data_IF_528746963747
#
_entry.id   IF_528746963747
#
_cell.length_a   1.000
_cell.length_b   1.000
_cell.length_c   1.000
_cell.angle_alpha   90.00
_cell.angle_beta   90.00
_cell.angle_gamma   90.00
#
_symmetry.space_group_name_H-M   'P 1'
#
loop_
_entity.id
_entity.type
_entity.pdbx_description
1 polymer ?
#
# COMPACT_ATOMS: atom_id res chain seq x y z
N UNK A 1 11.94 -18.85 13.87
CA UNK A 1 11.49 -18.15 12.57
C UNK A 1 13.62 -18.45 12.61
N UNK A 2 13.96 -17.71 11.27
CA UNK A 2 15.31 -17.75 10.68
C UNK A 2 15.41 -16.74 10.44
N UNK A 3 17.06 -15.65 10.96
CA UNK A 3 17.11 -14.64 10.55
C UNK A 3 17.17 -14.33 9.18
N UNK A 4 16.71 -13.37 8.57
CA UNK A 4 16.39 -12.83 7.52
C UNK A 4 17.36 -11.27 7.25
N UNK A 5 17.75 -11.01 8.33
CA UNK A 5 18.34 -9.35 7.27
C UNK A 5 19.82 -9.54 6.62
N UNK A 6 19.92 -10.62 6.38
CA UNK A 6 21.28 -10.87 5.11
C UNK A 6 20.28 -10.87 4.10
N UNK A 7 19.02 -11.38 3.87
CA UNK A 7 18.17 -11.29 2.65
C UNK A 7 18.48 -10.17 1.76
N UNK A 8 18.23 -10.32 0.35
CA UNK A 8 18.13 -9.44 -0.40
C UNK A 8 17.07 -9.04 -0.53
N UNK A 9 16.85 -7.78 -0.56
CA UNK A 9 15.08 -6.55 -0.95
C UNK A 9 14.05 -7.30 -1.50
N UNK A 10 14.68 -7.92 -2.89
CA UNK A 10 13.78 -8.84 -3.62
C UNK A 10 13.81 -10.33 -3.15
N UNK A 11 13.75 -11.00 -2.10
CA UNK A 11 13.10 -11.86 -1.20
C UNK A 11 12.28 -11.44 -0.59
N UNK A 12 11.73 -9.83 -0.46
CA UNK A 12 10.09 -9.88 0.16
C UNK A 12 9.11 -9.40 -0.60
N UNK A 13 8.42 -9.80 -0.55
CA UNK A 13 6.68 -8.78 -1.13
C UNK A 13 6.06 -8.08 -0.53
N UNK A 14 6.02 -7.32 -0.85
CA UNK A 14 5.15 -5.85 0.09
C UNK A 14 3.99 -5.72 -0.61
N UNK A 15 2.73 -5.68 0.30
CA UNK A 15 1.42 -5.20 -0.10
C UNK A 15 1.15 -4.55 0.68
N UNK A 16 0.00 -3.34 -0.28
CA UNK A 16 -1.33 -3.03 0.82
C UNK A 16 -2.14 -3.40 0.79
N UNK A 17 -3.14 -4.43 -0.27
CA UNK A 17 -4.18 -5.04 -0.24
C UNK A 17 -3.83 -6.57 -1.21
N UNK A 18 -3.98 -7.33 -0.15
CA UNK A 18 -4.27 -8.76 -0.65
C UNK A 18 -6.02 -9.54 -0.76
N UNK A 19 -6.40 -10.68 -1.33
CA UNK A 19 -7.58 -11.47 -0.97
C UNK A 19 -7.49 -11.60 0.73
N UNK A 20 -6.90 -11.68 1.29
CA UNK A 20 -6.98 -11.72 2.68
C UNK A 20 -7.32 -10.66 3.48
N UNK A 21 -6.24 -9.64 3.04
CA UNK A 21 -6.57 -8.25 4.12
C UNK A 21 -7.81 -7.03 3.22
N UNK A 22 -8.11 -7.69 2.28
CA UNK A 22 -9.72 -7.40 2.09
C UNK A 22 -10.26 -7.96 2.56
N UNK A 23 -11.03 -9.43 1.80
CA UNK A 23 -11.41 -10.26 2.28
C UNK A 23 -11.96 -11.39 3.17
N UNK A 24 -10.93 -11.09 4.23
CA UNK A 24 -11.05 -11.11 5.57
C UNK A 24 -11.19 -10.28 6.63
N UNK A 25 -11.86 -9.55 6.04
CA UNK A 25 -13.01 -8.32 6.62
C UNK A 25 -14.53 -8.53 6.50
N UNK A 26 -15.12 -8.11 7.61
CA UNK A 26 -16.44 -8.91 7.65
C UNK A 26 -17.35 -8.03 6.15
N UNK A 27 -17.14 -6.88 5.53
CA UNK A 27 -17.19 -6.27 4.68
C UNK A 27 -17.04 -5.87 3.27
N UNK A 28 -15.83 -6.97 3.43
CA UNK A 28 -14.69 -6.71 2.60
C UNK A 28 -13.79 -5.44 1.78
N UNK A 29 -14.15 -4.65 2.68
CA UNK A 29 -13.65 -2.99 2.56
C UNK A 29 -12.22 -2.89 1.88
N UNK A 30 -12.02 -2.50 1.21
CA UNK A 30 -10.61 -1.93 0.04
C UNK A 30 -10.19 -1.09 1.21
N UNK A 31 -8.55 -0.85 0.78
CA UNK A 31 -8.31 0.62 1.83
C UNK A 31 -8.99 1.85 1.22
N UNK A 32 -8.56 1.61 0.29
CA UNK A 32 -9.72 3.36 -0.58
C UNK A 32 -11.00 3.74 -0.11
N UNK A 33 -11.71 2.66 0.38
CA UNK A 33 -12.81 3.00 1.55
C UNK A 33 -12.91 3.33 2.57
N UNK A 34 -11.62 2.32 3.36
CA UNK A 34 -11.11 3.07 5.06
C UNK A 34 -10.70 4.02 5.35
N UNK A 35 -9.22 4.82 4.30
CA UNK A 35 -8.62 5.61 4.23
C UNK A 35 -8.73 6.72 3.89
N UNK A 36 -8.14 7.90 4.09
CA UNK A 36 -8.22 9.09 3.26
C UNK A 36 -7.71 8.42 1.73
N UNK A 37 -8.14 9.28 0.72
CA UNK A 37 -7.85 8.92 -0.52
C UNK A 37 -5.96 9.82 -0.68
N UNK A 38 -5.84 10.64 -0.28
CA UNK A 38 -4.11 11.16 0.08
C UNK A 38 -3.57 10.06 0.64
N UNK A 39 -3.68 9.46 1.79
CA UNK A 39 -2.58 8.88 2.35
C UNK A 39 -2.95 7.79 1.69
N UNK A 40 -3.79 7.41 0.98
CA UNK A 40 -3.56 5.67 0.42
C UNK A 40 -2.96 5.94 -1.05
N UNK A 41 -2.60 7.03 -1.57
CA UNK A 41 -1.59 7.65 -2.46
C UNK A 41 -0.23 7.98 -2.14
N UNK A 42 0.27 8.36 -0.80
CA UNK A 42 1.81 8.53 -0.44
C UNK A 42 1.61 6.78 0.10
N UNK A 43 1.25 6.41 0.40
CA UNK A 43 1.49 4.56 0.91
C UNK A 43 1.22 3.73 -0.55
N UNK A 44 0.90 3.73 -1.88
CA UNK A 44 1.32 3.29 -2.87
C UNK A 44 1.95 3.93 -3.62
N UNK A 45 2.93 4.93 -3.27
CA UNK A 45 4.46 5.78 -3.26
C UNK A 45 5.12 4.83 -2.80
N UNK A 46 5.10 4.89 -1.45
CA UNK A 46 5.74 3.63 -0.63
C UNK A 46 5.83 2.60 -1.17
N UNK A 47 4.63 1.99 -1.48
CA UNK A 47 5.24 0.63 -1.86
C UNK A 47 5.70 0.22 -3.33
N UNK A 48 5.36 1.01 -4.35
CA UNK A 48 5.95 0.96 -5.84
C UNK A 48 7.11 1.46 -5.55
N UNK A 49 7.75 2.32 -4.60
CA UNK A 49 9.35 2.76 -4.82
C UNK A 49 10.04 2.33 -3.16
N UNK A 50 9.88 1.10 -2.72
CA UNK A 50 10.14 0.13 -1.64
C UNK A 50 11.35 -0.87 -2.57
N UNK A 51 12.34 -0.92 -1.75
CA UNK A 51 13.39 -1.89 -2.89
C UNK A 51 12.61 -3.24 -3.19
N UNK A 52 11.10 -3.50 -2.18
CA UNK A 52 10.87 -4.78 -2.18
C UNK A 52 10.02 -5.16 -3.18
N UNK A 53 9.91 -6.16 -3.67
CA UNK A 53 8.96 -7.16 -4.73
C UNK A 53 7.52 -6.01 -4.46
N UNK A 54 6.60 -5.48 -5.08
CA UNK A 54 5.79 -4.73 -4.38
C UNK A 54 4.03 -5.75 -5.80
N UNK A 55 3.44 -6.17 -4.89
CA UNK A 55 2.24 -6.88 -5.25
C UNK A 55 0.93 -6.30 -4.92
N UNK A 56 0.44 -6.18 -6.49
CA UNK A 56 -1.31 -5.32 -5.97
C UNK A 56 -2.49 -6.34 -5.80
N UNK A 57 -3.61 -6.52 -5.36
CA UNK A 57 -4.55 -6.95 -5.57
C UNK A 57 -5.49 -6.07 -6.46
N UNK A 58 -5.87 -7.15 -7.29
CA UNK A 58 -6.84 -6.68 -8.68
C UNK A 58 -7.82 -5.55 -8.40
N UNK A 59 -7.85 -4.16 -9.19
CA UNK A 59 -8.57 -3.39 -9.00
C UNK A 59 -7.45 -1.92 -8.07
N UNK A 60 -6.95 -2.27 -7.32
CA UNK A 60 -6.15 -1.16 -7.14
C UNK A 60 -5.50 0.07 -7.51
N UNK A 61 -4.88 -0.51 -9.29
CA UNK A 61 -4.83 0.49 -9.88
C UNK A 61 -5.20 1.38 -10.32
N UNK A 62 -6.65 1.03 -10.24
CA UNK A 62 -7.80 2.13 -10.25
C UNK A 62 -8.86 2.78 -9.21
N UNK A 63 -8.18 1.93 -8.33
CA UNK A 63 -9.21 2.37 -6.81
C UNK A 63 -10.42 1.61 -6.82
N UNK A 64 -10.76 0.56 -7.32
CA UNK A 64 -11.91 -0.09 -7.29
C UNK A 64 -12.74 0.39 -5.96
N UNK A 65 -14.17 0.52 -6.49
CA UNK A 65 -14.95 0.57 -5.46
C UNK A 65 -15.80 -0.64 -4.81
N UNK A 66 -15.69 -1.51 -5.68
CA UNK A 66 -16.21 -3.05 -5.16
C UNK A 66 -15.48 -3.23 -4.06
N UNK A 67 -15.89 -3.96 -3.34
CA UNK A 67 -15.57 -4.87 -2.14
C UNK A 67 -14.71 -6.01 -2.70
N UNK A 68 -14.14 -6.53 -1.88
CA UNK A 68 -13.70 -8.08 -2.02
C UNK A 68 -14.11 -8.95 -0.82
N UNK A 69 -15.53 -9.61 -1.40
CA UNK A 69 -16.01 -10.57 -0.22
C UNK A 69 -15.63 -12.00 0.04
N UNK A 70 -15.68 -12.68 1.04
CA UNK A 70 -15.40 -14.34 1.00
C UNK A 70 -16.78 -14.91 0.66
N UNK A 71 -16.30 -15.75 -0.35
CA UNK A 71 -17.74 -16.80 -1.39
C UNK A 71 -17.21 -17.80 -1.28
N UNK A 72 -18.70 -18.31 -1.48
CA UNK A 72 -18.43 -19.88 -1.93
C UNK A 72 -19.64 -20.39 -2.39
N UNK A 73 -19.67 -21.62 -3.56
CA UNK A 73 -20.63 -22.34 -3.31
C UNK A 73 -20.99 -23.79 -2.97
N UNK A 74 -20.88 -23.78 -1.84
CA UNK A 74 -21.61 -25.14 -0.74
C UNK A 74 -22.89 -25.65 -1.03
N UNK A 75 -23.08 -26.91 -0.67
CA UNK A 75 -24.74 -26.88 -0.54
C UNK A 75 -25.04 -27.64 0.74
N UNK A 76 -26.21 -27.46 0.75
CA UNK A 76 -27.36 -28.38 1.69
C UNK A 76 -26.47 -27.90 3.53
N UNK A 77 -26.36 -29.03 4.18
CA UNK A 77 -25.84 -28.26 5.67
C UNK A 77 -25.01 -27.74 5.49
N UNK A 78 -23.38 -27.82 4.69
CA UNK A 78 -22.33 -27.35 4.79
C UNK A 78 -22.45 -25.89 4.25
N UNK A 79 -23.74 -25.64 3.50
CA UNK A 79 -23.55 -24.01 3.28
C UNK A 79 -24.33 -23.24 4.67
N UNK A 80 -25.18 -23.63 5.35
CA UNK A 80 -25.46 -23.25 6.52
C UNK A 80 -23.96 -23.15 7.63
N UNK A 81 -23.44 -24.04 7.97
CA UNK A 81 -22.43 -23.92 8.34
C UNK A 81 -21.29 -23.12 8.29
N UNK A 82 -21.01 -23.07 7.11
CA UNK A 82 -19.54 -22.23 6.71
C UNK A 82 -20.27 -20.80 6.67
N UNK A 83 -21.96 -20.47 6.65
CA UNK A 83 -22.35 -18.61 6.58
C UNK A 83 -22.37 -18.73 8.09
N UNK A 84 -22.67 -19.54 9.10
CA UNK A 84 -23.04 -19.09 10.62
C UNK A 84 -21.73 -19.48 10.98
N UNK A 85 -20.72 -20.45 10.72
CA UNK A 85 -18.79 -19.98 10.73
C UNK A 85 -18.62 -18.69 10.45
N UNK A 86 -18.72 -18.08 9.53
CA UNK A 86 -18.42 -16.82 9.21
C UNK A 86 -18.96 -15.74 10.24
N UNK A 87 -19.93 -15.96 10.56
CA UNK A 87 -20.91 -15.09 11.21
C UNK A 87 -20.25 -14.85 12.35
N UNK A 88 -20.06 -16.08 12.87
CA UNK A 88 -19.43 -16.23 14.44
C UNK A 88 -17.59 -15.66 14.31
N UNK A 89 -17.10 -15.94 13.62
CA UNK A 89 -15.96 -15.27 13.58
C UNK A 89 -16.09 -13.80 14.12
N UNK A 90 -16.75 -12.97 13.29
CA UNK A 90 -16.95 -11.56 14.04
C UNK A 90 -17.19 -11.68 15.51
N UNK A 91 -18.38 -12.45 15.96
CA UNK A 91 -18.52 -12.06 17.28
C UNK A 91 -17.61 -11.74 18.17
N UNK A 92 -16.78 -12.01 18.17
CA UNK A 92 -15.39 -11.10 19.31
C UNK A 92 -15.36 -9.39 19.16
N UNK A 93 -15.74 -8.96 17.65
CA UNK A 93 -15.97 -7.54 17.56
C UNK A 93 -16.30 -6.86 18.11
N UNK A 94 -16.55 -5.35 18.96
CA UNK A 94 -17.52 -4.88 19.56
C UNK A 94 -18.88 -4.22 18.28
N UNK A 95 -18.03 -4.05 17.11
CA UNK A 95 -19.12 -3.44 16.04
C UNK A 95 -19.82 -4.75 15.50
N UNK A 96 -19.65 -5.80 16.26
CA UNK A 96 -20.63 -7.07 15.67
C UNK A 96 -20.97 -8.03 16.80
N UNK A 97 -20.63 -7.06 17.98
CA UNK A 97 -21.48 -8.08 19.23
C UNK A 97 -23.02 -8.24 19.19
N UNK A 98 -23.60 -7.35 18.26
CA UNK A 98 -24.99 -7.65 18.23
C UNK A 98 -25.23 -8.52 17.31
N UNK A 99 -26.46 -9.48 17.42
CA UNK A 99 -27.17 -10.82 16.98
C UNK A 99 -27.46 -9.84 15.42
N UNK A 100 -27.95 -8.94 15.41
CA UNK A 100 -28.86 -8.06 14.47
C UNK A 100 -27.21 -7.67 13.64
N UNK A 101 -26.42 -6.86 14.29
CA UNK A 101 -25.36 -6.43 13.26
C UNK A 101 -24.37 -7.73 12.38
N UNK A 102 -24.23 -8.80 13.30
CA UNK A 102 -23.83 -9.97 12.73
C UNK A 102 -24.47 -10.41 11.49
N UNK A 103 -26.13 -10.39 11.50
CA UNK A 103 -26.77 -10.55 10.10
C UNK A 103 -26.53 -10.05 9.41
N UNK A 104 -26.46 -9.05 9.02
CA UNK A 104 -26.00 -8.56 7.75
C UNK A 104 -24.38 -8.38 7.32
N UNK A 105 -23.63 -9.99 7.99
CA UNK A 105 -22.67 -10.17 7.26
C UNK A 105 -23.15 -10.82 5.89
N UNK A 106 -22.63 -10.50 4.92
CA UNK A 106 -22.89 -11.04 3.62
C UNK A 106 -22.75 -12.77 3.60
N UNK A 107 -24.09 -13.12 3.38
CA UNK A 107 -23.80 -14.73 2.98
C UNK A 107 -22.60 -15.22 2.19
N UNK A 108 -21.30 -15.91 2.35
CA UNK A 108 -20.54 -16.69 1.43
C UNK A 108 -21.09 -17.14 0.51
N UNK A 109 -22.40 -18.46 0.43
CA UNK A 109 -23.34 -18.57 -0.48
C UNK A 109 -24.17 -18.18 -1.26
N UNK A 110 -24.50 -16.89 -0.82
CA UNK A 110 -25.41 -16.51 -1.80
C UNK A 110 -24.49 -15.90 -3.03
N UNK A 111 -25.24 -15.64 -4.30
CA UNK A 111 -24.61 -15.54 -5.87
C UNK A 111 -24.18 -13.89 -5.83
N UNK A 112 -25.09 -12.84 -4.64
CA UNK A 112 -24.78 -11.37 -4.78
C UNK A 112 -23.28 -11.24 -4.12
N UNK A 113 -23.06 -12.45 -3.28
CA UNK A 113 -21.85 -12.14 -2.55
C UNK A 113 -20.40 -12.36 -3.52
N UNK A 114 -20.78 -13.01 -4.32
CA UNK A 114 -19.61 -13.30 -5.29
C UNK A 114 -19.82 -11.78 -6.73
N UNK A 115 -20.99 -11.73 -6.70
CA UNK A 115 -21.41 -10.91 -7.92
C UNK A 115 -21.06 -9.49 -7.32
N UNK A 116 -21.28 -8.84 -6.20
CA UNK A 116 -20.66 -7.85 -5.84
C UNK A 116 -19.08 -7.59 -5.39
N UNK A 117 -18.50 -8.56 -5.66
CA UNK A 117 -16.92 -8.83 -5.60
C UNK A 117 -16.33 -8.28 -7.33
N UNK A 118 -16.99 -8.80 -7.77
CA UNK A 118 -16.75 -8.60 -9.42
C UNK A 118 -16.23 -6.89 -9.78
N UNK A 119 -15.31 -6.65 -10.21
CA UNK A 119 -15.08 -5.77 -10.57
C UNK A 119 -16.13 -4.83 -11.22
N UNK A 120 -16.12 -3.33 -11.53
CA UNK A 120 -16.66 -2.32 -12.42
C UNK A 120 -15.88 -1.69 -13.66
N UNK A 121 -15.18 -2.65 -14.40
CA UNK A 121 -14.48 -1.83 -15.43
C UNK A 121 -14.47 -0.31 -15.82
N UNK A 122 -15.92 -0.42 -15.93
CA UNK A 122 -16.32 1.32 -16.05
C UNK A 122 -15.30 2.31 -15.47
N UNK A 123 -15.31 2.03 -13.77
CA UNK A 123 -14.52 3.04 -12.95
C UNK A 123 -13.11 2.93 -13.43
N UNK A 124 -12.89 2.56 -13.92
CA UNK A 124 -11.38 2.61 -14.32
C UNK A 124 -10.83 3.68 -15.48
N UNK A 125 -11.67 4.08 -16.32
CA UNK A 125 -12.14 5.32 -17.34
C UNK A 125 -12.92 6.24 -16.57
N UNK A 126 -13.29 6.34 -15.60
CA UNK A 126 -13.09 7.69 -14.56
C UNK A 126 -12.56 8.28 -14.13
N UNK A 127 -12.83 9.63 -13.64
CA UNK A 127 -11.59 10.79 -13.43
C UNK A 127 -10.33 10.08 -11.84
N UNK A 128 -11.41 9.21 -11.07
CA UNK A 128 -10.93 8.97 -10.08
C UNK A 128 -9.67 7.50 -10.42
N UNK A 129 -9.84 7.12 -11.25
CA UNK A 129 -9.53 5.77 -12.07
C UNK A 129 -8.63 6.15 -13.13
N UNK A 130 -9.12 7.00 -13.38
CA UNK A 130 -7.77 7.33 -14.95
C UNK A 130 -6.86 8.36 -13.70
N UNK A 131 -6.99 8.72 -12.93
CA UNK A 131 -6.05 9.36 -12.15
C UNK A 131 -5.27 9.05 -11.38
N UNK A 132 -5.60 7.75 -10.56
CA UNK A 132 -5.49 6.63 -9.62
C UNK A 132 -4.26 6.11 -10.94
N UNK A 133 -4.86 5.30 -11.84
CA UNK A 133 -4.00 4.63 -13.02
C UNK A 133 -2.80 5.37 -13.57
N UNK A 134 -2.28 6.82 -13.75
CA UNK A 134 -1.65 7.65 -14.00
C UNK A 134 -0.89 7.61 -13.35
N UNK A 135 -0.90 8.04 -11.71
CA UNK A 135 -0.08 7.81 -10.76
C UNK A 135 0.83 6.57 -10.78
N UNK A 136 0.25 4.89 -10.41
CA UNK A 136 0.79 4.09 -10.60
C UNK A 136 1.56 4.02 -11.53
N UNK A 137 0.64 4.16 -12.78
CA UNK A 137 2.33 4.33 -14.12
C UNK A 137 3.17 5.09 -13.85
N UNK A 138 3.45 6.50 -13.62
CA UNK A 138 4.33 7.17 -13.15
C UNK A 138 4.98 6.88 -12.16
N UNK A 139 4.92 5.77 -10.95
CA UNK A 139 5.42 5.39 -9.83
C UNK A 139 6.41 4.05 -10.46
N UNK A 140 5.43 3.17 -11.14
CA UNK A 140 5.81 2.36 -12.52
C UNK A 140 7.31 2.68 -12.87
N UNK A 141 7.46 4.08 -13.66
CA UNK A 141 8.18 4.22 -14.67
C UNK A 141 9.35 4.75 -13.77
N UNK A 142 9.25 5.65 -12.85
CA UNK A 142 9.95 5.99 -12.05
C UNK A 142 11.19 4.79 -11.43
N UNK A 143 10.56 3.62 -11.03
CA UNK A 143 10.85 1.99 -9.86
C UNK A 143 11.91 1.94 -11.15
N UNK A 144 11.20 2.01 -12.27
CA UNK A 144 12.08 0.96 -13.74
C UNK A 144 13.13 1.69 -14.24
N UNK A 145 12.91 2.84 -14.32
CA UNK A 145 14.03 3.89 -14.74
C UNK A 145 15.58 4.40 -13.41
N UNK A 146 15.10 3.97 -11.86
CA UNK A 146 16.06 4.25 -11.07
C UNK A 146 16.08 3.49 -9.83
N UNK A 147 15.32 2.47 -9.44
CA UNK A 147 15.56 1.60 -8.54
C UNK A 147 16.08 0.16 -9.10
N UNK A 148 15.16 -0.38 -10.10
CA UNK A 148 15.88 -1.34 -10.95
C UNK A 148 16.71 -1.82 -10.52
N UNK A 149 17.75 -0.87 -11.32
CA UNK A 149 19.34 -1.33 -11.88
C UNK A 149 19.86 -1.46 -10.84
N UNK A 150 19.54 -1.30 -10.10
CA UNK A 150 20.45 -1.33 -8.50
C UNK A 150 20.00 -2.44 -7.56
N UNK A 151 18.71 -3.30 -7.50
CA UNK A 151 18.15 -4.32 -7.12
C UNK A 151 18.71 -5.46 -7.13
N UNK A 152 19.84 -5.97 -7.87
CA UNK A 152 20.21 -6.96 -8.40
C UNK A 152 21.10 -7.42 -6.76
N UNK A 153 22.34 -6.76 -7.21
CA UNK A 153 23.22 -6.07 -6.18
C UNK A 153 22.44 -5.94 -4.75
N UNK A 154 21.53 -5.57 -4.61
CA UNK A 154 20.86 -4.94 -2.81
C UNK A 154 21.19 -6.12 -1.89
N UNK A 155 21.46 -5.54 -0.58
CA UNK A 155 21.63 -6.40 0.01
C UNK A 155 20.64 -5.95 1.64
N UNK A 156 20.39 -6.63 2.43
CA UNK A 156 19.89 -6.27 3.89
C UNK A 156 18.43 -5.38 3.91
N UNK A 157 18.20 -5.24 5.32
CA UNK A 157 17.16 -3.91 5.46
C UNK A 157 17.37 -2.72 5.01
N UNK A 158 16.38 -1.74 5.22
CA UNK A 158 16.35 -0.40 5.27
C UNK A 158 16.90 -0.10 6.88
N UNK A 159 18.07 0.79 7.16
CA UNK A 159 18.13 1.98 8.17
C UNK A 159 16.54 2.90 8.69
N UNK A 160 16.31 2.94 9.35
CA UNK A 160 15.04 3.26 9.68
C UNK A 160 15.13 4.40 10.95
N UNK A 161 14.53 5.89 11.01
CA UNK A 161 14.44 6.32 12.09
C UNK A 161 13.27 7.43 11.69
N UNK A 162 13.07 7.16 13.38
CA UNK A 162 11.17 7.56 13.65
C UNK A 162 11.49 8.62 14.10
N UNK A 163 10.55 10.03 14.27
CA UNK A 163 10.02 10.63 14.75
C UNK A 163 8.88 11.17 15.00
N UNK A 164 7.79 10.43 16.04
CA UNK A 164 6.14 10.76 15.82
C UNK A 164 5.93 9.65 14.38
N UNK A 165 4.63 10.37 13.64
CA UNK A 165 4.43 9.07 12.62
C UNK A 165 5.26 9.60 11.50
N UNK A 166 6.48 10.76 11.32
CA UNK A 166 7.16 10.68 10.45
C UNK A 166 8.69 9.87 10.44
N UNK A 167 8.81 9.60 9.27
CA UNK A 167 9.90 8.71 9.27
C UNK A 167 11.05 8.79 7.99
N UNK A 168 12.11 8.63 8.12
CA UNK A 168 13.30 8.22 7.15
C UNK A 168 13.60 6.55 7.00
N UNK A 169 13.40 5.98 5.50
CA UNK A 169 13.94 4.89 5.19
C UNK A 169 15.25 5.16 4.69
N UNK A 170 16.29 4.52 4.86
CA UNK A 170 17.54 4.41 3.83
C UNK A 170 17.99 3.43 3.38
N UNK A 171 18.19 2.68 2.52
CA UNK A 171 18.87 1.64 1.33
C UNK A 171 20.04 2.00 0.97
N UNK A 172 21.19 0.87 1.12
CA UNK A 172 22.06 1.07 0.41
C UNK A 172 21.87 -0.38 -0.40
N UNK A 173 21.88 0.57 -1.62
CA UNK A 173 21.69 -0.70 -2.89
C UNK A 173 23.25 -0.87 -3.63
N UNK A 174 22.95 -1.90 -4.74
CA UNK A 174 23.92 -2.03 -5.71
C UNK A 174 24.53 -0.41 -6.49
N UNK A 175 26.12 -0.67 -6.52
CA UNK A 175 26.66 0.68 -7.01
C UNK A 175 26.74 1.55 -5.94
N UNK A 176 26.67 1.56 -4.99
CA UNK A 176 27.06 2.67 -4.04
C UNK A 176 26.19 3.45 -3.91
N UNK A 177 24.71 3.12 -4.58
CA UNK A 177 23.31 3.79 -4.44
C UNK A 177 22.82 4.15 -3.14
N UNK A 178 22.14 5.04 -2.76
CA UNK A 178 21.65 5.40 -1.05
C UNK A 178 20.23 5.67 -1.57
N UNK A 179 19.30 5.41 -1.56
CA UNK A 179 17.83 5.05 -1.65
C UNK A 179 17.18 5.45 -0.57
N UNK A 180 16.58 6.86 -0.54
CA UNK A 180 16.15 7.29 0.80
C UNK A 180 14.63 7.70 0.63
N UNK A 181 14.17 7.37 1.16
CA UNK A 181 12.39 7.37 1.54
C UNK A 181 12.16 8.50 2.58
N UNK A 182 11.39 9.21 2.49
CA UNK A 182 10.72 10.33 3.97
C UNK A 182 9.74 10.17 3.63
N UNK A 183 8.91 10.43 4.78
CA UNK A 183 7.78 9.81 5.06
C UNK A 183 7.11 10.70 6.01
N UNK A 184 6.18 11.38 6.17
CA UNK A 184 5.31 12.23 7.16
C UNK A 184 3.79 11.91 6.92
N UNK A 185 3.48 10.69 8.33
CA UNK A 185 2.06 10.49 8.15
C UNK A 185 1.52 11.39 9.59
N UNK A 186 2.05 12.52 10.33
CA UNK A 186 1.30 13.17 11.28
C UNK A 186 0.68 14.07 11.00
N UNK A 187 0.10 14.70 11.64
CA UNK A 187 -1.29 15.95 11.23
C UNK A 187 -0.44 17.12 11.49
N UNK A 188 0.77 17.25 11.45
CA UNK A 188 1.62 18.38 11.25
C UNK A 188 2.66 18.58 9.97
N UNK A 189 3.70 19.66 9.94
CA UNK A 189 4.31 19.31 8.44
C UNK A 189 5.75 18.96 9.50
N UNK A 190 6.68 17.83 9.02
CA UNK A 190 7.76 17.41 9.31
C UNK A 190 8.96 18.29 8.42
N UNK A 191 9.64 18.61 9.30
CA UNK A 191 11.37 18.98 9.13
C UNK A 191 12.62 17.30 8.41
N UNK A 192 12.80 17.52 7.38
CA UNK A 192 13.93 16.04 7.11
C UNK A 192 15.14 16.87 6.90
N UNK A 193 16.51 16.58 7.24
CA UNK A 193 17.57 17.00 7.06
C UNK A 193 17.71 17.16 5.61
N UNK A 194 18.21 18.07 4.97
CA UNK A 194 18.53 17.73 3.53
C UNK A 194 20.29 17.12 3.17
N UNK A 195 20.27 16.20 2.35
CA UNK A 195 21.39 15.63 2.03
C UNK A 195 22.41 16.08 0.74
N UNK A 196 23.42 17.14 0.79
CA UNK A 196 24.17 17.61 -0.53
C UNK A 196 24.35 16.18 -1.31
N UNK A 197 23.92 16.24 -2.67
CA UNK A 197 23.96 15.84 -3.87
C UNK A 197 22.76 14.82 -4.06
N UNK A 198 21.77 14.59 -2.80
CA UNK A 198 20.54 13.66 -3.39
C UNK A 198 19.91 14.69 -4.66
N UNK A 199 19.37 13.34 -5.47
CA UNK A 199 18.71 14.12 -6.31
C UNK A 199 16.98 13.68 -5.95
N UNK A 200 16.30 14.54 -6.02
CA UNK A 200 14.96 14.13 -6.16
C UNK A 200 14.06 13.62 -7.23
N UNK A 201 13.83 11.81 -6.85
CA UNK A 201 13.21 11.73 -8.05
C UNK A 201 11.33 10.99 -7.78
N UNK A 202 11.05 11.29 -6.16
CA UNK A 202 10.14 11.16 -6.63
C UNK A 202 9.55 12.43 -5.05
N UNK A 203 8.50 13.53 -5.30
CA UNK A 203 8.00 14.10 -4.11
C UNK A 203 6.07 14.04 -4.51
N UNK A 204 5.47 13.31 -3.83
CA UNK A 204 3.81 13.39 -3.66
C UNK A 204 3.71 13.82 -2.05
N UNK A 205 2.64 14.86 -2.38
CA UNK A 205 1.96 15.74 -1.32
C UNK A 205 0.18 16.17 -1.75
N UNK A 206 -0.30 16.25 -0.96
CA UNK A 206 -1.53 16.77 -1.13
C UNK A 206 -1.17 18.37 -1.21
N UNK A 207 -1.96 19.13 -2.01
CA UNK A 207 -1.84 20.48 -2.20
C UNK A 207 -0.75 21.32 -2.66
N UNK A 208 -0.43 22.23 -2.55
CA UNK A 208 0.27 24.02 -3.06
C UNK A 208 1.65 23.50 -2.76
N UNK A 209 2.63 23.77 -3.23
CA UNK A 209 4.47 23.33 -3.75
C UNK A 209 4.65 24.80 -2.46
N UNK A 210 4.19 25.26 -1.42
CA UNK A 210 4.49 26.33 -0.91
C UNK A 210 4.86 26.17 0.49
N UNK A 211 6.28 25.65 0.05
CA UNK A 211 6.89 25.39 1.60
C UNK A 211 8.44 24.82 1.12
N UNK A 212 8.97 25.51 1.99
CA UNK A 212 11.20 24.76 2.00
C UNK A 212 10.68 23.50 1.33
N UNK A 213 11.41 23.25 0.50
CA UNK A 213 12.28 21.69 0.16
C UNK A 213 12.16 20.81 0.96
N UNK A 214 12.93 21.53 1.91
CA UNK A 214 13.36 20.71 3.45
C UNK A 214 12.24 19.76 4.11
N UNK A 215 10.55 20.56 3.82
CA UNK A 215 9.65 20.16 4.88
C UNK A 215 8.54 19.08 3.86
N UNK A 216 7.73 18.46 4.61
CA UNK A 216 6.82 17.57 3.59
C UNK A 216 5.55 17.63 5.05
N UNK A 217 4.37 18.10 4.75
CA UNK A 217 3.23 18.14 4.59
C UNK A 217 2.53 17.02 5.44
N UNK A 218 1.51 16.62 5.99
CA UNK A 218 0.83 15.52 6.26
C UNK A 218 0.57 14.75 5.15
N UNK A 219 0.48 13.64 4.96
CA UNK A 219 0.77 12.73 3.96
C UNK A 219 1.39 13.12 3.22
N UNK A 220 3.19 13.66 3.25
CA UNK A 220 4.12 13.99 2.36
C UNK A 220 4.71 12.86 2.09
N UNK A 221 5.37 12.25 0.89
CA UNK A 221 6.71 11.23 0.62
C UNK A 221 7.03 11.58 -0.55
N UNK A 222 8.71 11.43 -0.01
CA UNK A 222 9.47 11.72 -0.96
C UNK A 222 10.24 10.77 -1.06
N UNK A 223 10.62 10.20 -2.40
CA UNK A 223 12.06 9.35 -2.50
C UNK A 223 13.56 10.34 -2.92
N UNK A 224 14.64 10.01 -2.70
CA UNK A 224 15.65 10.42 -3.24
C UNK A 224 16.76 9.34 -3.18
N UNK A 225 17.26 9.91 -4.20
CA UNK A 225 18.71 8.71 -4.73
C UNK A 225 19.78 9.98 -4.48
N UNK A 226 21.05 9.04 -4.11
CA UNK A 226 22.42 9.55 -4.01
C UNK A 226 23.41 8.21 -4.76
N UNK A 227 24.00 9.14 -5.40
CA UNK A 227 25.13 8.35 -5.83
C UNK A 227 26.29 8.14 -5.23
N UNK A 228 27.20 7.09 -5.22
CA UNK A 228 28.42 7.67 -4.90
C UNK A 228 29.27 8.25 -5.75
N UNK A 229 30.05 9.14 -4.78
CA UNK A 229 31.12 10.27 -6.05
C UNK A 229 32.00 9.35 -6.95
N UNK A 230 31.72 9.53 -8.01
CA UNK A 230 32.85 8.95 -8.82
C UNK A 230 34.22 9.18 -8.59
N UNK A 231 34.57 8.64 -8.33
CA UNK A 231 36.37 8.27 -7.85
C UNK A 231 37.10 8.75 -9.78
N UNK A 232 37.02 9.87 -9.54
CA UNK A 232 37.78 10.47 -10.37
C UNK A 232 39.16 10.69 -10.55
#
# INVERSE_FOLDING_TARGET
>A
GEPTAGLPPLAFVSFLQTHDQVGNRAFGERLDALADPVRVEALLACLLLAPHVPMFFMGEEFAASSPFLYFCDFHAELASAVTAGRRAEFAGFPAFADADARAHIPDPNAFETFAASKLRWEERSSKNGANRLALVSQLLALRRAHLEPHLAEASGGATLRCAGEAFVATWQLGHGVRWTLRANFADEPAVFDAVAGEQVIYRGHPGDRSGPASALPPDGVEFTLLRAADDR
#
